data_IF_528190645492
#
_entry.id   IF_528190645492
#
_cell.length_a   1.000
_cell.length_b   1.000
_cell.length_c   1.000
_cell.angle_alpha   90.00
_cell.angle_beta   90.00
_cell.angle_gamma   90.00
#
_symmetry.space_group_name_H-M   'P 1'
#
loop_
_entity.id
_entity.type
_entity.pdbx_description
1 polymer ?
#
# COMPACT_ATOMS: atom_id res chain seq x y z
N UNK A 1 -17.89 0.74 -2.74
CA UNK A 1 -17.81 2.18 -3.06
C UNK A 1 -16.27 2.39 -4.43
N UNK A 2 -16.70 2.53 -5.22
CA UNK A 2 -15.58 2.51 -6.55
C UNK A 2 -14.61 3.47 -6.02
N UNK A 3 -13.48 3.11 -5.36
CA UNK A 3 -12.03 3.75 -5.11
C UNK A 3 -11.61 4.52 -6.68
N UNK A 4 -11.86 5.57 -6.70
CA UNK A 4 -11.70 6.03 -7.87
C UNK A 4 -9.73 6.32 -8.20
N UNK A 5 -8.99 5.50 -9.12
CA UNK A 5 -8.01 5.50 -9.34
C UNK A 5 -7.36 6.70 -10.11
N UNK A 6 -8.35 7.93 -8.89
CA UNK A 6 -7.55 9.44 -9.71
C UNK A 6 -6.42 9.56 -8.51
N UNK A 7 -5.49 10.18 -9.18
CA UNK A 7 -4.73 11.29 -8.66
C UNK A 7 -4.69 12.25 -7.18
N UNK A 8 -6.25 12.76 -7.41
CA UNK A 8 -6.81 13.49 -7.14
C UNK A 8 -6.98 13.00 -5.45
N UNK A 9 -7.19 11.78 -5.26
CA UNK A 9 -7.52 11.33 -3.86
C UNK A 9 -6.43 11.08 -2.84
N UNK A 10 -5.16 10.66 -3.61
CA UNK A 10 -4.12 10.60 -3.22
C UNK A 10 -3.76 11.99 -1.97
N UNK A 11 -4.03 13.20 -2.28
CA UNK A 11 -4.44 14.25 -1.25
C UNK A 11 -5.05 14.03 -0.10
N UNK A 12 -6.24 13.23 0.29
CA UNK A 12 -6.83 13.07 1.37
C UNK A 12 -6.44 11.80 1.91
N UNK A 13 -4.95 10.82 1.49
CA UNK A 13 -4.24 9.79 2.09
C UNK A 13 -3.31 10.56 3.05
N UNK A 14 -2.74 9.97 3.86
CA UNK A 14 -1.93 10.09 5.30
C UNK A 14 -0.81 10.38 4.01
N UNK A 15 0.25 11.32 4.10
CA UNK A 15 1.67 11.41 4.05
C UNK A 15 2.28 10.48 3.40
N UNK A 16 2.64 9.25 4.35
CA UNK A 16 3.01 8.29 4.14
C UNK A 16 2.77 7.82 2.82
N UNK A 17 1.69 7.08 3.20
CA UNK A 17 0.27 6.80 1.89
C UNK A 17 0.69 7.22 0.62
N UNK A 18 0.64 8.76 0.81
CA UNK A 18 0.56 9.42 -0.55
C UNK A 18 2.15 9.25 -1.40
N UNK A 19 3.14 9.14 -0.63
CA UNK A 19 4.40 8.70 -1.14
C UNK A 19 4.51 7.47 -1.47
N UNK A 20 4.15 6.49 -0.94
CA UNK A 20 3.77 5.10 -1.37
C UNK A 20 3.26 4.55 -2.49
N UNK A 21 2.41 5.25 -2.46
CA UNK A 21 1.06 5.41 -4.16
C UNK A 21 2.42 5.91 -5.19
N UNK A 22 2.68 7.01 -4.69
CA UNK A 22 3.75 8.04 -5.68
C UNK A 22 4.83 6.96 -6.29
N UNK A 23 5.53 6.06 -5.32
CA UNK A 23 6.71 5.38 -5.54
C UNK A 23 6.08 4.00 -6.55
N UNK A 24 4.74 3.63 -6.32
CA UNK A 24 3.90 2.23 -7.57
C UNK A 24 3.84 3.07 -8.43
N UNK A 25 3.40 4.42 -8.55
CA UNK A 25 3.39 4.86 -10.02
C UNK A 25 4.43 4.95 -10.55
N UNK A 26 5.72 5.77 -10.11
CA UNK A 26 6.66 6.06 -10.80
C UNK A 26 7.32 4.34 -11.11
N UNK A 27 6.72 2.90 -10.87
CA UNK A 27 7.50 1.69 -11.15
C UNK A 27 8.69 1.48 -10.22
N UNK A 28 9.02 2.56 -9.27
CA UNK A 28 10.00 2.47 -7.84
C UNK A 28 10.10 1.05 -7.22
N UNK A 29 11.22 0.41 -6.66
CA UNK A 29 11.00 -0.74 -5.62
C UNK A 29 10.36 -0.01 -4.03
N UNK A 30 9.48 -1.30 -3.77
CA UNK A 30 9.10 -0.82 -2.32
C UNK A 30 9.46 -2.32 -1.57
N UNK A 31 10.41 -1.93 -0.19
CA UNK A 31 10.85 -2.41 0.33
C UNK A 31 9.52 -3.34 1.16
N UNK A 32 9.59 -4.89 1.23
CA UNK A 32 8.82 -5.79 2.05
C UNK A 32 8.23 -5.50 3.04
N UNK A 33 8.25 -4.46 3.73
CA UNK A 33 7.43 -3.57 4.91
C UNK A 33 6.75 -2.82 4.70
N UNK A 34 7.22 -2.07 3.53
CA UNK A 34 5.98 -0.83 2.47
C UNK A 34 5.24 -1.17 1.74
N UNK A 35 5.64 -2.71 1.07
CA UNK A 35 4.28 -3.34 1.24
C UNK A 35 3.19 -3.77 1.65
N UNK A 36 3.45 -4.19 2.54
CA UNK A 36 2.83 -4.95 3.84
C UNK A 36 1.79 -3.77 4.26
N UNK A 37 2.53 -2.86 4.73
CA UNK A 37 1.56 -1.30 5.18
C UNK A 37 1.13 -0.66 4.30
N UNK A 38 1.06 -0.59 2.61
CA UNK A 38 0.00 -0.15 1.85
C UNK A 38 -0.82 -1.11 1.42
N UNK A 39 -0.73 -2.29 1.03
CA UNK A 39 -1.22 -3.36 1.05
C UNK A 39 -2.50 -3.67 2.19
N UNK A 40 -2.24 -3.12 3.46
CA UNK A 40 -3.05 -3.26 5.01
C UNK A 40 -3.54 -2.11 5.16
N UNK A 41 -3.13 -1.07 4.89
CA UNK A 41 -4.19 0.78 4.43
C UNK A 41 -5.18 0.37 3.88
N UNK A 42 -5.00 0.21 2.58
CA UNK A 42 -6.17 -0.26 1.09
C UNK A 42 -6.84 -1.34 1.47
N UNK A 43 -6.50 -2.31 2.05
CA UNK A 43 -7.32 -3.27 2.84
C UNK A 43 -8.54 -2.61 3.62
N UNK A 44 -7.73 -2.02 5.09
CA UNK A 44 -8.43 -1.32 5.86
C UNK A 44 -9.70 -0.39 5.61
N UNK A 45 -8.67 0.45 4.19
CA UNK A 45 -9.63 1.37 3.93
C UNK A 45 -10.86 1.43 2.84
N UNK A 46 -11.17 -0.14 2.41
CA UNK A 46 -12.35 -1.06 2.05
C UNK A 46 -12.01 -1.22 0.50
N UNK A 47 -10.68 -1.56 0.18
CA UNK A 47 -10.36 -1.75 -0.89
C UNK A 47 -10.73 -3.77 -1.19
N UNK A 48 -11.57 -3.78 -1.48
CA UNK A 48 -12.37 -5.30 -1.11
C UNK A 48 -11.93 -6.54 -2.42
N UNK A 49 -11.08 -5.91 -3.50
CA UNK A 49 -10.60 -6.51 -4.60
C UNK A 49 -9.25 -6.50 -4.48
N UNK A 50 -8.49 -7.84 -3.86
CA UNK A 50 -7.33 -8.17 -3.93
C UNK A 50 -6.25 -7.57 -5.20
N UNK A 51 -7.11 -8.15 -6.89
CA UNK A 51 -6.66 -8.03 -7.46
C UNK A 51 -6.36 -6.16 -7.84
N UNK A 52 -7.44 -5.41 -7.14
CA UNK A 52 -6.57 -3.61 -7.10
C UNK A 52 -5.75 -3.36 -6.55
N UNK A 53 -5.47 -4.50 -5.39
CA UNK A 53 -4.48 -4.29 -4.26
C UNK A 53 -3.17 -4.52 -5.30
N UNK A 54 -3.28 -6.01 -6.39
CA UNK A 54 -2.24 -6.29 -6.49
C UNK A 54 -1.62 -5.22 -7.88
N UNK A 55 -2.65 -5.04 -8.56
CA UNK A 55 -2.32 -3.97 -9.48
C UNK A 55 -1.52 -2.80 -9.09
N UNK A 56 -1.88 -2.37 -8.13
CA UNK A 56 -0.82 -1.00 -7.52
C UNK A 56 0.85 -1.74 -7.17
N UNK A 57 1.21 -2.95 -7.52
CA UNK A 57 2.42 -3.69 -7.61
C UNK A 57 3.08 -4.06 -9.01
N UNK A 58 2.28 -4.36 -9.75
CA UNK A 58 2.53 -4.76 -10.91
C UNK A 58 3.50 -3.72 -12.05
N UNK A 59 3.91 -2.91 -11.70
CA UNK A 59 4.99 -1.59 -12.65
C UNK A 59 6.47 -1.73 -11.50
N UNK A 60 6.40 -2.73 -10.54
CA UNK A 60 7.40 -2.86 -9.90
C UNK A 60 8.38 -3.50 -10.39
N UNK A 61 9.65 -3.85 -10.35
CA UNK A 61 11.04 -4.24 -11.11
C UNK A 61 11.32 -5.71 -10.70
N UNK A 62 10.61 -5.32 -9.49
CA UNK A 62 10.39 -6.84 -8.91
C UNK A 62 9.50 -7.82 -8.72
N UNK A 63 8.47 -7.31 -9.53
CA UNK A 63 7.15 -7.61 -9.72
C UNK A 63 6.27 -9.43 -9.98
N UNK A 64 6.61 -10.15 -8.98
CA UNK A 64 5.47 -11.61 -9.07
C UNK A 64 4.46 -11.97 -9.01
N UNK A 65 3.66 -11.96 -9.86
CA UNK A 65 2.08 -11.89 -9.71
C UNK A 65 1.34 -12.45 -8.58
N UNK A 66 2.29 -14.04 -8.72
CA UNK A 66 1.55 -15.24 -8.04
C UNK A 66 2.26 -14.92 -6.59
N UNK A 67 3.38 -14.60 -5.92
CA UNK A 67 3.58 -14.32 -4.69
C UNK A 67 3.02 -12.90 -4.12
N UNK A 68 2.94 -11.73 -5.03
CA UNK A 68 1.76 -10.82 -4.55
C UNK A 68 0.51 -11.21 -3.89
N UNK A 69 0.05 -12.25 -4.98
CA UNK A 69 -1.18 -12.43 -4.78
C UNK A 69 -1.42 -13.03 -3.29
N UNK A 70 -0.50 -14.07 -3.21
CA UNK A 70 -0.55 -14.78 -1.28
C UNK A 70 -0.38 -13.79 -0.44
N UNK A 71 0.55 -12.80 -0.82
CA UNK A 71 0.70 -11.86 -0.10
C UNK A 71 0.21 -10.70 0.66
N UNK A 72 -1.17 -10.51 -0.56
CA UNK A 72 -2.05 -9.31 -0.41
C UNK A 72 -3.49 -10.56 0.11
N UNK A 73 -3.48 -11.87 -0.20
CA UNK A 73 -4.50 -12.43 0.13
C UNK A 73 -4.55 -13.06 1.70
N UNK A 74 -3.02 -12.85 2.36
CA UNK A 74 -2.44 -12.77 3.65
C UNK A 74 -2.99 -12.55 4.62
N UNK A 75 -2.72 -10.96 3.87
CA UNK A 75 -2.65 -9.59 4.96
C UNK A 75 -4.66 -9.35 4.76
N UNK A 76 -5.22 -9.56 3.88
CA UNK A 76 -6.86 -9.26 3.54
C UNK A 76 -7.43 -10.27 4.43
N UNK A 77 -6.83 -11.87 4.28
CA UNK A 77 -7.37 -13.23 5.01
C UNK A 77 -6.91 -12.83 6.46
N UNK A 78 -6.26 -12.34 6.94
CA UNK A 78 -5.74 -11.94 8.83
C UNK A 78 -6.58 -10.88 8.71
N UNK A 79 -6.81 -9.59 8.35
CA UNK A 79 -7.20 -8.52 8.80
C UNK A 79 -6.28 -7.89 9.42
N UNK A 80 -5.05 -7.57 8.65
CA UNK A 80 -4.10 -6.72 9.10
C UNK A 80 -4.34 -5.29 9.43
N UNK A 81 -4.07 -5.01 10.22
CA UNK A 81 -4.41 -3.52 10.65
C UNK A 81 -2.80 -2.78 10.43
N UNK A 82 -3.32 -1.90 9.05
CA UNK A 82 -2.00 -0.50 9.04
C UNK A 82 -0.99 -0.36 10.45
N UNK A 83 0.05 -0.16 10.12
CA UNK A 83 0.92 -0.09 11.53
C UNK A 83 0.80 1.70 11.75
N UNK A 84 0.51 1.86 12.73
CA UNK A 84 0.40 3.20 13.07
C UNK A 84 2.08 4.25 13.46
N UNK A 85 1.55 5.50 13.49
CA UNK A 85 2.48 6.21 13.08
C UNK A 85 3.87 6.29 13.80
N UNK A 86 3.49 5.81 15.43
CA UNK A 86 5.14 5.19 16.03
C UNK A 86 5.75 4.10 15.11
N UNK A 87 5.68 3.12 14.86
CA UNK A 87 5.72 2.12 14.07
C UNK A 87 6.48 2.65 12.81
N UNK A 88 5.47 3.60 12.44
CA UNK A 88 6.02 4.18 10.56
C UNK A 88 7.46 5.19 11.31
N UNK A 89 8.04 5.90 12.05
CA UNK A 89 8.76 6.12 12.55
C UNK A 89 9.74 5.32 12.67
N UNK A 90 9.81 3.82 13.76
CA UNK A 90 11.10 3.40 13.65
C UNK A 90 11.20 2.66 12.05
N UNK A 91 10.57 2.55 11.46
CA UNK A 91 10.63 1.69 10.21
C UNK A 91 11.20 2.93 9.06
N UNK A 92 11.40 4.31 9.28
CA UNK A 92 11.51 5.36 8.56
C UNK A 92 10.49 5.93 7.45
N UNK A 93 9.09 5.05 7.76
CA UNK A 93 8.13 5.27 6.67
C UNK A 93 7.27 6.74 6.95
N UNK A 94 7.83 7.31 7.75
CA UNK A 94 6.90 8.29 8.33
C UNK A 94 7.53 9.82 7.86
N UNK A 95 6.27 10.06 7.06
CA UNK A 95 6.83 10.89 5.85
C UNK A 95 5.70 12.64 6.17
N UNK A 96 5.10 12.41 7.47
CA UNK A 96 4.40 13.73 7.90
C UNK A 96 4.86 14.23 9.17
N UNK A 97 4.54 15.73 8.95
CA UNK A 97 4.90 16.97 10.37
C UNK A 97 4.11 15.82 11.46
N UNK A 98 5.03 15.65 12.40
CA UNK A 98 4.33 15.34 13.93
C UNK A 98 4.26 15.89 14.88
#
# INVERSE_FOLDING_TARGET
MAVADDIATYFMFPPCVAVLMGCCDRGEHLEHDERVYLASFMAAEGWDREEVIMRRFEHMPDYDAAETAKQVWFIVAKGYKPRGCKKLKEFNMCHGPC
#
